data_IF_298149471937
#
_entry.id   IF_298149471937
#
_cell.length_a   1.000
_cell.length_b   1.000
_cell.length_c   1.000
_cell.angle_alpha   90.00
_cell.angle_beta   90.00
_cell.angle_gamma   90.00
#
_symmetry.space_group_name_H-M   'P 1'
#
loop_
_entity.id
_entity.type
_entity.pdbx_description
1 polymer ?
#
# COMPACT_ATOMS: atom_id res chain seq x y z
N UNK A 1 44.10 15.75 -21.84
CA UNK A 1 42.62 15.62 -21.95
C UNK A 1 41.57 16.85 -22.45
N UNK A 2 41.36 16.79 -23.90
CA UNK A 2 40.57 18.21 -24.28
C UNK A 2 39.45 18.56 -23.71
N UNK A 3 39.17 19.58 -22.68
CA UNK A 3 37.80 19.92 -22.33
C UNK A 3 37.00 20.00 -23.25
N UNK A 4 36.63 18.74 -23.58
CA UNK A 4 35.19 19.21 -24.41
C UNK A 4 33.84 20.23 -23.91
N UNK A 5 33.94 21.01 -24.10
CA UNK A 5 32.87 22.19 -23.38
C UNK A 5 31.59 21.12 -23.17
N UNK A 6 31.36 20.91 -21.81
CA UNK A 6 30.43 19.80 -22.05
C UNK A 6 28.63 21.03 -21.71
N UNK A 7 27.96 20.62 -22.42
CA UNK A 7 26.64 21.18 -22.50
C UNK A 7 26.19 21.79 -20.86
N UNK A 8 25.45 22.76 -20.79
CA UNK A 8 25.24 23.28 -19.48
C UNK A 8 23.61 22.59 -18.95
N UNK A 9 23.34 21.99 -20.08
CA UNK A 9 22.02 21.28 -19.87
C UNK A 9 22.47 19.80 -19.72
N UNK A 10 23.48 19.66 -20.28
CA UNK A 10 23.72 18.22 -19.49
C UNK A 10 24.19 18.22 -17.90
N UNK A 11 25.17 19.00 -18.25
CA UNK A 11 25.49 19.21 -16.68
C UNK A 11 24.22 19.35 -15.25
N UNK A 12 23.43 20.03 -15.54
CA UNK A 12 22.32 20.48 -14.84
C UNK A 12 21.21 18.99 -14.77
N UNK A 13 21.39 18.46 -15.63
CA UNK A 13 20.26 17.00 -16.20
C UNK A 13 21.24 15.65 -15.23
N UNK A 14 22.80 15.64 -15.09
CA UNK A 14 23.43 15.01 -14.04
C UNK A 14 23.04 15.01 -13.11
N UNK A 15 23.51 16.58 -12.19
CA UNK A 15 23.50 17.08 -10.84
C UNK A 15 21.95 16.97 -10.53
N UNK A 16 20.82 16.90 -11.29
CA UNK A 16 19.82 16.73 -10.89
C UNK A 16 19.67 15.16 -10.27
N UNK A 17 19.85 14.68 -11.21
CA UNK A 17 19.76 12.75 -10.92
C UNK A 17 20.67 12.41 -10.25
N UNK A 18 22.07 12.91 -10.04
CA UNK A 18 22.34 12.66 -8.97
C UNK A 18 22.31 12.96 -7.27
N UNK A 19 21.63 14.00 -7.52
CA UNK A 19 20.86 14.48 -6.35
C UNK A 19 19.86 13.67 -5.62
N UNK A 20 19.23 13.55 -6.80
CA UNK A 20 17.74 12.35 -6.27
C UNK A 20 18.05 11.12 -6.24
N UNK A 21 19.10 10.28 -7.19
CA UNK A 21 19.69 9.20 -7.06
C UNK A 21 20.20 9.16 -5.30
N UNK A 22 20.86 9.90 -4.55
CA UNK A 22 21.48 10.40 -3.34
C UNK A 22 20.23 10.36 -2.58
N UNK A 23 19.44 10.79 -2.71
CA UNK A 23 18.41 10.86 -2.04
C UNK A 23 17.43 9.94 -1.70
N UNK A 24 17.36 9.24 -2.58
CA UNK A 24 16.71 7.58 -2.94
C UNK A 24 17.31 6.91 -2.07
N UNK A 25 18.56 6.43 -2.06
CA UNK A 25 19.39 5.62 -1.68
C UNK A 25 19.74 5.92 -0.02
N UNK A 26 19.82 7.56 -0.04
CA UNK A 26 19.86 7.20 1.79
C UNK A 26 18.47 7.52 2.86
N UNK A 27 17.05 7.69 1.70
CA UNK A 27 16.31 7.44 2.47
C UNK A 27 15.59 5.95 1.86
N UNK A 28 16.34 5.08 1.26
CA UNK A 28 15.67 3.67 1.07
C UNK A 28 15.75 2.63 2.31
N UNK A 29 16.34 2.60 2.89
CA UNK A 29 16.52 1.92 4.45
C UNK A 29 15.46 2.69 5.37
N UNK A 30 14.89 3.27 5.21
CA UNK A 30 13.77 4.14 6.22
C UNK A 30 12.86 3.56 6.06
N UNK A 31 12.44 4.03 4.17
CA UNK A 31 11.38 3.35 3.43
C UNK A 31 10.88 1.96 3.38
N UNK A 32 12.23 1.48 3.09
CA UNK A 32 11.70 -0.36 3.26
C UNK A 32 11.79 -0.91 4.98
N UNK A 33 12.12 0.02 6.07
CA UNK A 33 11.89 -0.38 7.59
C UNK A 33 10.51 -0.41 7.72
N UNK A 34 9.63 0.73 7.10
CA UNK A 34 8.75 1.46 7.61
C UNK A 34 7.61 0.52 6.49
N UNK A 35 8.00 -0.13 6.01
CA UNK A 35 7.01 -0.59 4.79
C UNK A 35 6.43 0.37 3.73
N UNK A 36 6.91 1.24 3.71
CA UNK A 36 6.50 2.30 2.77
C UNK A 36 6.66 1.74 1.29
N UNK A 37 5.94 1.47 0.21
CA UNK A 37 6.28 1.15 -1.15
C UNK A 37 6.73 2.11 -2.08
N UNK A 38 8.08 1.65 -3.11
CA UNK A 38 8.38 2.95 -3.61
C UNK A 38 7.74 2.70 -4.82
N UNK A 39 7.50 4.23 -5.29
CA UNK A 39 6.78 4.68 -6.62
C UNK A 39 8.14 4.96 -7.86
N UNK A 40 8.22 3.97 -8.34
CA UNK A 40 8.71 4.59 -9.36
C UNK A 40 8.68 5.89 -10.42
N UNK A 41 7.66 6.55 -10.47
CA UNK A 41 7.09 7.91 -10.36
C UNK A 41 7.47 8.74 -9.88
N UNK A 42 7.29 8.30 -8.28
CA UNK A 42 8.50 9.79 -7.70
C UNK A 42 9.77 10.32 -8.00
N UNK A 43 10.30 9.74 -8.78
CA UNK A 43 11.91 10.17 -9.17
C UNK A 43 11.23 11.17 -10.60
N UNK A 44 10.46 10.38 -11.14
CA UNK A 44 10.07 11.08 -12.56
C UNK A 44 9.12 11.84 -12.30
N UNK A 45 8.52 12.15 -10.85
CA UNK A 45 7.01 13.09 -10.30
C UNK A 45 8.51 14.20 -9.72
N UNK A 46 9.39 14.27 -9.40
CA UNK A 46 10.37 15.06 -8.67
C UNK A 46 11.21 15.70 -9.67
N UNK A 47 11.51 15.21 -10.96
CA UNK A 47 12.05 15.58 -12.01
C UNK A 47 11.17 16.58 -12.81
N UNK A 48 9.89 16.34 -12.72
CA UNK A 48 8.99 17.19 -13.67
C UNK A 48 8.33 18.06 -12.91
N UNK A 49 8.03 17.77 -11.08
CA UNK A 49 7.23 18.86 -10.47
C UNK A 49 8.41 20.19 -9.85
N UNK A 50 9.39 19.99 -9.56
CA UNK A 50 10.72 21.09 -9.16
C UNK A 50 10.23 22.11 -10.69
N UNK A 51 10.43 21.78 -11.87
CA UNK A 51 10.24 23.22 -13.08
C UNK A 51 8.69 23.51 -12.96
N UNK A 52 7.69 22.76 -12.63
CA UNK A 52 6.52 23.23 -12.59
C UNK A 52 5.96 23.83 -11.30
N UNK A 53 6.42 23.43 -10.24
CA UNK A 53 6.15 24.13 -8.99
C UNK A 53 7.07 25.80 -8.91
N UNK A 54 8.03 25.83 -9.34
CA UNK A 54 8.85 26.55 -9.51
C UNK A 54 7.98 27.85 -11.14
N UNK A 55 7.32 27.22 -11.81
CA UNK A 55 6.83 28.12 -12.59
C UNK A 55 5.64 28.71 -12.23
N UNK A 56 5.00 27.71 -11.22
CA UNK A 56 3.47 27.72 -10.60
C UNK A 56 3.37 29.28 -9.41
N UNK A 57 5.06 28.90 -8.86
CA UNK A 57 5.21 29.99 -7.62
C UNK A 57 5.83 31.58 -8.45
N UNK A 58 6.17 31.73 -9.49
CA UNK A 58 6.27 32.63 -10.07
C UNK A 58 5.29 33.45 -10.87
N UNK A 59 4.36 32.50 -11.38
CA UNK A 59 2.70 33.34 -11.50
C UNK A 59 2.28 33.56 -10.56
N UNK A 60 2.09 32.81 -9.18
CA UNK A 60 1.59 33.43 -8.05
C UNK A 60 2.11 34.88 -7.39
N UNK A 61 3.43 34.88 -7.74
CA UNK A 61 4.00 36.10 -7.07
C UNK A 61 3.56 37.19 -8.25
N UNK A 62 3.89 36.95 -9.62
CA UNK A 62 3.64 37.99 -10.29
C UNK A 62 1.66 38.72 -10.83
N UNK A 63 0.87 37.55 -10.57
CA UNK A 63 0.01 37.89 -9.90
C UNK A 63 -0.24 38.72 -8.60
N UNK A 64 0.19 38.22 -7.30
CA UNK A 64 0.14 39.22 -6.38
C UNK A 64 1.09 40.51 -6.49
N UNK A 65 2.38 40.55 -7.46
CA UNK A 65 2.87 42.11 -7.31
C UNK A 65 1.72 42.60 -8.55
N UNK A 66 1.33 42.27 -9.59
CA UNK A 66 0.81 42.66 -10.43
C UNK A 66 -0.55 43.61 -9.87
N UNK A 67 -1.22 42.66 -8.91
CA UNK A 67 -2.75 43.40 -8.60
C UNK A 67 -2.16 44.19 -7.77
N UNK A 68 -0.85 44.13 -6.93
CA UNK A 68 -0.72 45.35 -5.94
C UNK A 68 -0.44 47.07 -6.98
N UNK A 69 0.06 46.52 -8.05
CA UNK A 69 0.39 48.04 -8.67
C UNK A 69 -0.79 48.24 -9.43
N UNK A 70 -1.95 47.28 -9.81
CA UNK A 70 -3.50 47.37 -10.54
C UNK A 70 -3.05 47.47 -11.72
N UNK A 71 -2.02 46.44 -12.19
CA UNK A 71 -2.25 45.92 -13.53
C UNK A 71 -3.14 45.14 -13.80
N UNK A 72 -3.53 44.48 -14.85
CA UNK A 72 -4.73 43.40 -14.86
C UNK A 72 -4.30 42.35 -15.00
N UNK A 73 -4.21 41.56 -14.18
CA UNK A 73 -3.89 40.03 -14.09
C UNK A 73 -4.59 38.90 -14.53
N UNK A 74 -5.49 39.31 -14.98
CA UNK A 74 -6.22 38.13 -15.67
C UNK A 74 -6.09 37.01 -16.70
N UNK A 75 -4.97 37.29 -17.42
CA UNK A 75 -4.29 36.27 -18.14
C UNK A 75 -3.22 35.40 -17.24
N UNK A 76 -2.60 36.22 -16.37
CA UNK A 76 -1.91 35.47 -15.56
C UNK A 76 -2.28 34.17 -14.91
N UNK A 77 -3.55 34.70 -14.32
CA UNK A 77 -4.57 33.64 -13.84
C UNK A 77 -5.31 32.77 -14.47
N UNK A 78 -5.83 33.29 -15.88
CA UNK A 78 -5.58 31.72 -17.00
C UNK A 78 -4.54 31.06 -16.72
N UNK A 79 -3.33 31.23 -16.98
CA UNK A 79 -2.56 30.30 -17.51
C UNK A 79 -2.17 29.68 -16.00
N UNK A 80 -2.58 29.97 -14.91
CA UNK A 80 -2.16 29.27 -13.44
C UNK A 80 -3.84 28.34 -13.49
N UNK A 81 -4.26 28.96 -13.94
CA UNK A 81 -5.81 27.56 -14.06
C UNK A 81 -5.37 26.44 -14.83
N UNK A 82 -5.34 27.21 -16.10
CA UNK A 82 -4.55 25.79 -17.18
C UNK A 82 -3.55 25.16 -16.43
N UNK A 83 -2.53 25.64 -15.95
CA UNK A 83 -1.46 24.53 -15.53
C UNK A 83 -2.12 23.62 -14.25
N UNK A 84 -2.74 24.30 -13.49
CA UNK A 84 -3.26 23.87 -12.37
C UNK A 84 -4.22 22.69 -12.76
N UNK A 85 -4.97 22.58 -14.03
CA UNK A 85 -5.80 22.09 -14.33
C UNK A 85 -5.06 20.23 -14.77
N UNK A 86 -4.18 20.67 -15.60
CA UNK A 86 -3.07 19.90 -16.27
C UNK A 86 -2.15 19.12 -15.47
N UNK A 87 -2.03 19.73 -14.17
CA UNK A 87 -1.67 19.21 -12.94
C UNK A 87 -2.38 17.96 -12.17
N UNK A 88 -3.99 18.86 -12.04
CA UNK A 88 -4.61 17.72 -11.63
C UNK A 88 -4.85 16.38 -12.10
N UNK A 89 -4.53 16.42 -13.51
CA UNK A 89 -5.23 15.79 -14.21
C UNK A 89 -3.63 14.57 -14.35
N UNK A 90 -2.44 15.45 -14.70
CA UNK A 90 -1.08 14.14 -14.22
C UNK A 90 -1.41 13.23 -12.62
N UNK A 91 -2.12 14.17 -11.47
CA UNK A 91 -1.87 13.19 -10.68
C UNK A 91 -3.10 12.63 -10.55
N UNK A 92 -4.07 12.27 -11.18
CA UNK A 92 -5.04 11.43 -11.40
C UNK A 92 -5.00 10.32 -11.84
N UNK A 93 -3.66 10.41 -12.91
CA UNK A 93 -3.11 8.95 -13.37
C UNK A 93 -3.14 7.62 -12.70
N UNK A 94 -3.76 7.14 -12.73
CA UNK A 94 -3.92 5.70 -11.51
C UNK A 94 -2.67 4.76 -11.66
N UNK A 95 -1.90 5.06 -10.90
CA UNK A 95 -0.64 3.83 -11.70
C UNK A 95 -0.35 2.79 -10.23
N UNK A 96 -1.30 2.59 -9.53
CA UNK A 96 -1.40 0.82 -8.58
C UNK A 96 -0.05 0.11 -9.04
N UNK A 97 -0.08 0.01 -10.72
CA UNK A 97 1.33 -0.39 -11.56
C UNK A 97 2.53 0.09 -11.34
N UNK A 98 2.82 0.80 -10.35
CA UNK A 98 4.52 1.39 -10.22
C UNK A 98 4.80 1.59 -8.93
N UNK A 99 3.50 0.82 -8.18
CA UNK A 99 4.50 0.71 -6.83
C UNK A 99 4.65 -0.05 -6.54
N UNK A 100 5.77 -0.33 -5.86
CA UNK A 100 6.77 -2.10 -5.71
C UNK A 100 6.64 -2.05 -4.15
N UNK A 101 6.48 -2.83 -3.03
CA UNK A 101 6.54 -3.25 -2.37
C UNK A 101 8.14 -3.76 -2.01
N UNK A 102 8.92 -3.96 -1.25
CA UNK A 102 9.96 -4.88 -0.40
C UNK A 102 9.52 -5.36 0.55
N UNK A 103 9.93 -6.50 0.57
CA UNK A 103 10.09 -7.51 2.15
C UNK A 103 11.36 -6.70 2.91
N UNK A 104 10.97 -6.48 4.06
CA UNK A 104 12.18 -5.81 4.77
C UNK A 104 13.44 -7.19 5.49
N UNK A 105 14.35 -6.49 4.45
CA UNK A 105 15.83 -7.64 4.50
C UNK A 105 16.35 -7.44 5.82
N UNK A 106 17.62 -7.98 6.08
CA UNK A 106 18.23 -7.41 7.45
C UNK A 106 18.70 -6.29 7.88
N UNK A 107 18.42 -5.88 8.84
CA UNK A 107 19.03 -4.11 9.04
C UNK A 107 20.84 -4.21 8.84
N UNK A 108 21.62 -5.10 8.50
CA UNK A 108 22.51 -4.72 8.38
C UNK A 108 22.99 -4.43 6.44
N UNK A 109 22.39 -5.42 5.89
CA UNK A 109 22.48 -4.84 4.40
C UNK A 109 21.57 -3.75 4.37
N UNK A 110 20.74 -3.30 4.66
CA UNK A 110 20.51 -1.71 4.38
C UNK A 110 21.28 -0.06 5.00
N UNK A 111 21.88 -1.12 6.41
CA UNK A 111 23.05 -0.25 6.76
C UNK A 111 24.00 -0.07 6.13
N UNK A 112 24.34 -1.08 4.39
CA UNK A 112 25.53 -1.01 4.10
C UNK A 112 25.10 0.05 3.06
N UNK A 113 24.19 0.54 2.60
CA UNK A 113 24.00 1.26 1.25
C UNK A 113 24.03 2.60 1.40
N UNK A 114 23.81 3.26 3.08
CA UNK A 114 24.27 4.85 3.53
C UNK A 114 26.03 4.87 3.03
N UNK A 115 26.44 3.52 3.86
CA UNK A 115 27.82 3.67 4.06
C UNK A 115 28.26 3.21 2.89
N UNK A 116 28.36 2.89 1.92
CA UNK A 116 28.30 2.64 0.44
C UNK A 116 28.59 3.97 -0.50
N UNK A 117 27.19 5.12 -0.14
CA UNK A 117 27.21 5.95 -0.88
C UNK A 117 28.32 7.33 0.20
N UNK A 118 28.78 7.09 1.71
CA UNK A 118 29.54 7.87 2.29
C UNK A 118 31.15 7.36 1.48
N UNK A 119 31.40 6.27 1.11
CA UNK A 119 32.65 5.37 0.31
C UNK A 119 32.55 6.46 -0.77
N UNK A 120 31.86 6.24 -1.65
CA UNK A 120 31.77 7.12 -2.66
C UNK A 120 32.02 8.49 -2.96
N UNK A 121 31.64 9.31 -1.60
CA UNK A 121 31.60 10.62 -1.41
C UNK A 121 32.90 10.87 -1.15
N UNK A 122 33.36 10.44 -0.55
CA UNK A 122 34.60 10.29 0.33
C UNK A 122 36.08 10.13 -0.46
N UNK A 123 36.45 8.84 -1.33
CA UNK A 123 36.95 9.11 -1.94
C UNK A 123 37.04 10.08 -3.08
N UNK A 124 38.41 10.60 -3.31
CA UNK A 124 38.91 11.04 -4.76
C UNK A 124 38.49 10.32 -5.56
N UNK A 125 38.45 9.60 -6.57
CA UNK A 125 38.71 8.97 -7.57
C UNK A 125 37.67 9.02 -7.83
N UNK A 126 36.22 8.53 -7.16
CA UNK A 126 34.97 7.99 -7.21
C UNK A 126 34.24 10.07 -7.41
N UNK A 127 34.36 11.15 -6.51
CA UNK A 127 34.08 11.98 -6.69
C UNK A 127 33.52 12.95 -7.48
N UNK A 128 34.22 12.70 -9.03
CA UNK A 128 33.64 13.20 -9.85
C UNK A 128 32.29 13.34 -10.36
N UNK A 129 31.36 14.05 -11.14
CA UNK A 129 30.22 14.07 -11.09
C UNK A 129 29.15 12.83 -11.76
N UNK A 130 30.00 12.82 -12.82
CA UNK A 130 29.53 11.44 -13.79
C UNK A 130 29.73 10.13 -13.04
N UNK A 131 31.33 9.98 -12.51
CA UNK A 131 31.35 8.61 -11.96
C UNK A 131 30.75 7.90 -10.75
N UNK A 132 30.41 9.23 -10.07
CA UNK A 132 29.71 9.07 -8.52
C UNK A 132 27.89 9.06 -9.14
N UNK A 133 27.19 9.74 -10.13
CA UNK A 133 26.11 9.08 -10.47
C UNK A 133 26.08 7.80 -10.85
N UNK A 134 27.15 7.62 -11.83
CA UNK A 134 27.01 5.98 -12.24
C UNK A 134 27.09 4.84 -11.25
N UNK A 135 28.19 5.53 -10.01
CA UNK A 135 27.80 4.47 -9.06
C UNK A 135 27.11 4.36 -7.87
N UNK A 136 26.03 5.55 -7.96
CA UNK A 136 24.70 5.60 -7.21
C UNK A 136 23.86 4.65 -8.08
N UNK A 137 23.26 5.00 -9.50
CA UNK A 137 22.62 4.74 -10.50
C UNK A 137 23.27 2.80 -10.74
N UNK A 138 23.82 2.37 -10.40
CA UNK A 138 24.73 1.05 -10.31
C UNK A 138 23.75 0.52 -8.36
N UNK A 139 24.44 1.06 -7.74
CA UNK A 139 23.82 0.63 -6.18
C UNK A 139 22.85 0.30 -5.87
N UNK A 140 21.79 1.62 -6.76
CA UNK A 140 20.38 1.91 -6.45
C UNK A 140 19.97 0.54 -7.48
N UNK A 141 20.36 0.44 -8.53
CA UNK A 141 20.11 -1.13 -9.55
C UNK A 141 19.78 -2.51 -8.83
N UNK A 142 21.29 -2.27 -7.92
CA UNK A 142 21.55 -3.80 -7.21
C UNK A 142 21.10 -3.84 -6.09
N UNK A 143 20.39 -2.71 -5.39
CA UNK A 143 19.79 -2.62 -4.13
C UNK A 143 18.46 -3.24 -4.36
N UNK A 144 17.87 -2.80 -5.45
CA UNK A 144 16.13 -2.79 -6.38
C UNK A 144 16.40 -4.70 -6.65
N UNK A 145 17.68 -4.82 -7.50
CA UNK A 145 17.53 -6.70 -7.68
C UNK A 145 17.37 -7.49 -6.54
N UNK A 146 18.30 -7.04 -5.86
CA UNK A 146 18.41 -7.70 -4.29
C UNK A 146 17.40 -8.01 -3.97
N UNK A 147 16.46 -6.78 -3.48
CA UNK A 147 15.08 -6.48 -2.71
C UNK A 147 14.19 -7.38 -3.51
N UNK A 148 14.10 -7.32 -4.78
CA UNK A 148 12.75 -8.13 -5.53
C UNK A 148 13.04 -9.46 -5.40
N UNK A 149 14.70 -10.15 -5.80
CA UNK A 149 14.97 -11.56 -5.71
C UNK A 149 14.83 -11.88 -3.78
N UNK A 150 14.83 -10.86 -2.66
CA UNK A 150 14.75 -11.45 -0.98
C UNK A 150 13.51 -11.81 -0.95
N UNK A 151 13.29 -13.43 -1.03
CA UNK A 151 12.48 -14.30 -0.50
C UNK A 151 12.51 -14.25 1.10
N UNK A 152 11.39 -13.84 1.51
CA UNK A 152 11.24 -14.27 2.61
C UNK A 152 9.96 -15.27 2.56
N UNK A 153 10.08 -16.35 3.39
CA UNK A 153 9.19 -17.50 3.40
C UNK A 153 8.26 -17.25 2.45
N UNK A 154 7.80 -17.72 1.56
CA UNK A 154 6.93 -17.67 0.68
C UNK A 154 5.13 -18.11 0.96
N UNK A 155 5.30 -18.78 2.10
CA UNK A 155 4.10 -19.41 2.39
C UNK A 155 3.85 -19.67 3.85
N UNK A 156 3.38 -18.61 4.29
CA UNK A 156 3.00 -18.29 5.68
C UNK A 156 1.84 -17.81 6.37
N UNK A 157 1.45 -17.98 7.63
CA UNK A 157 0.43 -17.19 8.23
C UNK A 157 1.05 -15.65 9.10
N UNK A 158 0.45 -14.99 8.84
CA UNK A 158 0.72 -13.63 9.67
C UNK A 158 -0.16 -13.13 10.27
N UNK A 159 -0.01 -13.12 12.06
CA UNK A 159 -1.11 -12.58 12.61
C UNK A 159 -0.46 -11.10 13.16
N UNK A 160 -1.76 -10.13 12.56
CA UNK A 160 -1.03 -8.73 13.01
C UNK A 160 -2.57 -8.06 14.17
N UNK A 161 -1.46 -7.81 15.52
CA UNK A 161 -2.41 -7.36 16.58
C UNK A 161 -3.16 -6.07 15.94
N UNK A 162 -4.55 -6.47 16.64
CA UNK A 162 -5.28 -5.28 16.46
C UNK A 162 -6.48 -5.32 17.88
N UNK A 163 -6.43 -4.39 18.46
CA UNK A 163 -7.06 -4.36 19.75
C UNK A 163 -7.05 -5.65 20.72
N UNK A 164 -7.92 -6.32 21.11
CA UNK A 164 -8.16 -7.45 21.90
C UNK A 164 -7.49 -9.04 20.38
N UNK A 165 -7.47 -8.85 19.65
CA UNK A 165 -7.08 -9.79 18.96
C UNK A 165 -6.26 -9.44 17.88
N UNK A 166 -6.66 -10.00 16.36
CA UNK A 166 -5.55 -10.32 15.30
C UNK A 166 -6.15 -10.17 14.32
N UNK A 167 -5.89 -9.95 12.98
CA UNK A 167 -6.14 -9.90 11.52
C UNK A 167 -4.94 -10.82 10.91
N UNK A 168 -5.49 -11.83 10.11
CA UNK A 168 -4.68 -13.05 9.91
C UNK A 168 -4.27 -12.90 8.34
N UNK A 169 -3.23 -12.47 8.14
CA UNK A 169 -2.43 -12.84 6.33
C UNK A 169 -2.53 -13.78 6.30
N UNK A 170 -2.62 -14.67 5.06
CA UNK A 170 -2.53 -15.86 4.82
C UNK A 170 -1.53 -15.38 3.10
N UNK A 171 -0.16 -15.89 3.28
CA UNK A 171 0.57 -15.12 2.50
C UNK A 171 1.05 -16.28 1.77
N UNK A 172 0.67 -16.59 0.57
CA UNK A 172 1.55 -17.55 -0.57
C UNK A 172 2.31 -16.59 -1.79
N UNK A 173 3.17 -17.79 -2.56
CA UNK A 173 3.84 -17.03 -3.77
C UNK A 173 2.86 -16.03 -5.06
N UNK A 174 1.91 -16.41 -4.77
CA UNK A 174 1.15 -15.42 -6.00
C UNK A 174 0.31 -14.46 -5.41
N UNK A 175 -0.73 -15.25 -3.90
CA UNK A 175 -2.05 -14.39 -3.80
C UNK A 175 -1.69 -14.34 -2.35
N UNK A 176 -2.34 -12.96 -2.16
CA UNK A 176 -2.38 -12.34 -0.08
C UNK A 176 -3.77 -12.33 0.16
N UNK A 177 -3.91 -13.13 1.03
CA UNK A 177 -5.10 -12.66 1.76
C UNK A 177 -5.52 -12.34 3.25
N UNK A 178 -6.16 -11.15 3.45
CA UNK A 178 -6.72 -10.53 4.50
C UNK A 178 -7.92 -11.29 5.30
N UNK A 179 -7.73 -11.79 6.41
CA UNK A 179 -9.06 -12.66 7.36
C UNK A 179 -9.00 -11.20 8.20
N UNK A 180 -10.33 -10.55 8.52
CA UNK A 180 -10.79 -10.03 9.90
C UNK A 180 -11.90 -10.97 10.38
N UNK A 181 -11.44 -11.52 11.47
CA UNK A 181 -12.43 -11.97 12.49
C UNK A 181 -13.52 -10.75 13.13
N UNK A 182 -13.49 -9.51 12.73
CA UNK A 182 -14.24 -8.99 13.34
C UNK A 182 -13.70 -7.94 14.32
N UNK A 183 -12.31 -8.32 14.58
CA UNK A 183 -11.51 -6.76 15.08
C UNK A 183 -11.02 -5.85 14.57
N UNK A 184 -11.13 -5.05 13.11
CA UNK A 184 -10.99 -3.78 12.57
C UNK A 184 -11.66 -3.55 13.34
N UNK A 185 -13.40 -3.65 13.12
CA UNK A 185 -14.75 -2.82 13.26
C UNK A 185 -14.53 -2.27 14.52
N UNK A 186 -13.98 -3.19 15.96
CA UNK A 186 -14.15 -2.64 17.38
C UNK A 186 -13.44 -1.38 17.88
N UNK A 187 -12.12 -1.27 16.63
CA UNK A 187 -10.99 -0.06 17.17
C UNK A 187 -11.89 1.33 16.63
N UNK A 188 -11.53 2.15 17.24
CA UNK A 188 -12.43 3.69 17.41
C UNK A 188 -11.31 3.89 16.31
N UNK A 189 -9.61 4.31 15.91
CA UNK A 189 -9.34 4.49 15.48
C UNK A 189 -8.88 3.38 14.17
N UNK A 190 -9.87 2.91 13.40
CA UNK A 190 -9.39 1.54 12.31
C UNK A 190 -9.11 2.45 11.19
N UNK A 191 -9.38 3.49 10.52
CA UNK A 191 -8.65 4.02 9.84
C UNK A 191 -7.07 4.33 9.49
N UNK A 192 -6.84 5.14 10.52
CA UNK A 192 -5.24 5.73 10.86
C UNK A 192 -4.40 3.95 11.76
N UNK A 193 -5.17 3.13 11.74
CA UNK A 193 -4.66 1.75 12.13
C UNK A 193 -4.23 1.12 10.81
N UNK A 194 -5.40 1.15 9.91
CA UNK A 194 -4.65 1.04 8.85
C UNK A 194 -3.72 0.95 7.76
N UNK A 195 -3.63 2.60 7.87
CA UNK A 195 -2.63 3.30 7.08
C UNK A 195 -0.96 3.43 7.47
N UNK A 196 -1.15 3.19 9.23
CA UNK A 196 0.29 3.31 9.58
C UNK A 196 0.82 2.21 10.48
N UNK A 197 -0.22 1.18 10.44
CA UNK A 197 0.04 -0.09 10.87
C UNK A 197 -0.28 -1.31 10.01
N UNK A 198 -1.25 -1.48 9.51
CA UNK A 198 -1.51 -2.80 8.67
C UNK A 198 -0.68 -2.59 7.16
N UNK A 199 -0.94 -1.80 6.52
CA UNK A 199 -0.47 -1.57 5.13
C UNK A 199 0.83 -1.49 5.23
N UNK A 200 1.92 -1.13 6.27
CA UNK A 200 3.45 -1.10 6.76
C UNK A 200 3.42 -2.25 7.14
N UNK A 201 3.24 -2.93 7.61
CA UNK A 201 3.18 -4.18 8.30
C UNK A 201 2.73 -5.13 6.81
N UNK A 202 1.91 -5.19 6.19
CA UNK A 202 1.97 -5.71 4.82
C UNK A 202 2.95 -6.13 4.09
N UNK A 203 3.51 -4.90 3.95
CA UNK A 203 4.92 -4.23 2.86
C UNK A 203 5.90 -4.81 3.42
N UNK A 204 5.77 -4.28 4.70
CA UNK A 204 7.15 -4.69 5.27
C UNK A 204 7.39 -6.46 5.24
N UNK A 205 6.54 -7.46 5.69
CA UNK A 205 6.43 -9.15 6.01
C UNK A 205 6.32 -9.90 4.45
N UNK A 206 5.29 -9.42 3.45
CA UNK A 206 5.35 -9.68 2.48
C UNK A 206 5.74 -9.13 1.02
N UNK A 207 5.93 -8.23 1.03
CA UNK A 207 6.71 -7.17 -0.31
C UNK A 207 5.40 -6.75 -1.11
N UNK A 208 4.15 -7.19 -0.69
CA UNK A 208 2.60 -6.98 -1.76
C UNK A 208 2.43 -5.72 -1.14
N UNK A 209 1.77 -5.05 -2.32
CA UNK A 209 1.22 -4.33 -2.70
C UNK A 209 -0.02 -4.35 -3.32
N UNK A 210 -0.54 -5.57 -3.12
CA UNK A 210 -1.76 -5.49 -3.33
C UNK A 210 -2.87 -6.91 -2.69
N UNK A 211 -4.12 -7.33 -2.76
CA UNK A 211 -4.54 -8.15 -1.86
C UNK A 211 -5.13 -8.80 -2.60
N UNK A 212 -5.37 -9.68 -3.08
CA UNK A 212 -5.65 -10.73 -3.99
C UNK A 212 -7.66 -11.29 -2.59
N UNK A 213 -7.92 -11.25 -1.83
CA UNK A 213 -8.92 -11.60 -1.40
C UNK A 213 -8.86 -11.01 0.75
N UNK A 214 -9.70 -10.58 0.40
CA UNK A 214 -10.42 -9.62 1.72
C UNK A 214 -11.49 -10.72 2.63
N UNK A 215 -11.75 -11.28 3.47
CA UNK A 215 -12.80 -11.96 4.31
C UNK A 215 -13.17 -11.12 5.60
N UNK A 216 -14.16 -10.76 5.63
CA UNK A 216 -14.47 -9.84 6.29
C UNK A 216 -15.75 -10.55 7.25
N UNK A 217 -15.45 -11.03 8.60
CA UNK A 217 -16.49 -12.06 9.19
C UNK A 217 -17.84 -11.19 10.21
N UNK A 218 -17.37 -9.97 10.43
CA UNK A 218 -18.35 -9.29 11.29
C UNK A 218 -18.37 -7.66 10.18
N UNK A 219 -19.29 -7.83 9.36
CA UNK A 219 -19.62 -6.46 8.65
C UNK A 219 -20.42 -5.65 9.36
N UNK A 220 -19.61 -4.29 9.73
CA UNK A 220 -20.51 -3.10 10.25
C UNK A 220 -19.41 -1.58 9.87
N UNK A 221 -20.25 -0.71 10.15
CA UNK A 221 -19.96 0.67 9.31
C UNK A 221 -18.47 0.99 9.74
N UNK A 222 -17.95 0.74 10.66
CA UNK A 222 -16.91 1.14 11.07
C UNK A 222 -15.58 0.20 10.25
N UNK A 223 -15.53 -1.09 9.50
CA UNK A 223 -15.18 -2.33 9.28
C UNK A 223 -14.79 -1.87 7.56
N UNK A 224 -16.18 -1.05 7.12
CA UNK A 224 -16.52 -0.45 5.97
C UNK A 224 -15.92 0.94 5.36
N UNK A 225 -16.11 1.54 6.67
CA UNK A 225 -15.18 3.13 5.99
C UNK A 225 -13.64 2.64 6.47
N UNK A 226 -13.30 1.77 7.20
CA UNK A 226 -11.51 1.17 7.66
C UNK A 226 -11.13 0.56 5.92
N UNK A 227 -12.12 -0.49 5.40
CA UNK A 227 -11.71 -1.03 4.59
C UNK A 227 -11.95 -0.71 2.89
N UNK A 228 -12.76 0.90 2.82
CA UNK A 228 -12.91 1.26 1.46
C UNK A 228 -11.24 2.39 1.54
N UNK A 229 -10.76 3.01 2.99
CA UNK A 229 -9.71 3.57 2.93
C UNK A 229 -8.71 2.58 2.44
N UNK A 230 -8.46 1.57 2.74
CA UNK A 230 -7.67 0.46 2.28
C UNK A 230 -7.44 -0.17 0.99
N UNK A 231 -8.89 -0.05 0.42
CA UNK A 231 -8.98 -0.30 -1.48
C UNK A 231 -8.61 1.31 -1.95
N UNK A 232 -8.18 2.43 -1.66
CA UNK A 232 -7.80 3.70 -2.44
C UNK A 232 -6.18 3.20 -1.97
N UNK A 233 -5.74 3.04 -1.12
CA UNK A 233 -4.33 2.94 -1.09
C UNK A 233 -3.30 1.02 -1.74
N UNK A 234 -4.40 0.68 -1.42
CA UNK A 234 -3.55 -0.75 -1.78
C UNK A 234 -4.37 -1.33 -2.72
N UNK A 235 -4.35 -2.05 -3.25
CA UNK A 235 -5.54 -2.90 -4.91
C UNK A 235 -6.19 -4.16 -4.29
N UNK A 236 -7.00 -3.97 -4.62
CA UNK A 236 -8.03 -5.21 -3.79
C UNK A 236 -9.10 -6.11 -4.60
N UNK A 237 -8.37 -7.17 -4.71
CA UNK A 237 -8.94 -7.83 -5.60
C UNK A 237 -10.66 -8.19 -5.92
N UNK A 238 -11.02 -8.66 -4.42
CA UNK A 238 -12.08 -9.45 -4.56
C UNK A 238 -12.36 -9.33 -2.60
N UNK A 239 -13.58 -9.11 -1.95
CA UNK A 239 -14.06 -9.17 -0.83
C UNK A 239 -15.31 -9.97 -0.29
N UNK A 240 -14.98 -10.70 0.79
CA UNK A 240 -15.97 -11.50 0.47
C UNK A 240 -16.64 -11.21 2.40
N UNK A 241 -17.59 -11.44 2.29
CA UNK A 241 -18.39 -10.83 3.76
C UNK A 241 -19.77 -11.28 3.92
N UNK A 242 -20.20 -12.08 5.02
CA UNK A 242 -21.78 -12.81 5.28
C UNK A 242 -23.03 -11.92 4.21
N UNK A 243 -23.68 -12.62 3.87
CA UNK A 243 -25.05 -12.00 3.51
C UNK A 243 -26.10 -11.82 4.60
N UNK A 244 -26.12 -10.01 5.06
CA UNK A 244 -27.04 -9.87 6.38
C UNK A 244 -28.32 -9.67 5.82
N UNK A 245 -29.47 -9.91 6.88
CA UNK A 245 -30.91 -9.66 6.46
C UNK A 245 -31.31 -8.65 7.55
N UNK A 246 -32.30 -7.44 6.95
CA UNK A 246 -32.50 -6.70 8.06
C UNK A 246 -32.00 -5.39 7.72
N UNK A 247 -32.12 -4.17 8.03
CA UNK A 247 -31.69 -2.66 7.73
C UNK A 247 -31.05 -2.38 8.84
N UNK A 248 -29.89 -2.14 7.36
CA UNK A 248 -28.82 -1.43 8.32
C UNK A 248 -29.34 0.19 8.24
N UNK A 249 -28.43 0.82 9.64
CA UNK A 249 -28.93 2.76 9.48
C UNK A 249 -28.27 3.27 8.53
N UNK A 250 -28.90 4.69 8.31
CA UNK A 250 -27.95 4.77 7.11
C UNK A 250 -27.23 5.47 6.94
N UNK A 251 -26.36 5.61 7.73
CA UNK A 251 -24.60 5.69 7.96
C UNK A 251 -24.21 4.26 7.73
N UNK A 252 -24.33 3.15 7.94
CA UNK A 252 -23.63 1.99 7.60
C UNK A 252 -23.88 1.37 6.35
N UNK A 253 -25.43 1.89 5.57
CA UNK A 253 -25.35 1.91 4.44
C UNK A 253 -24.49 3.23 3.36
N UNK A 254 -24.25 4.44 3.91
CA UNK A 254 -23.39 4.94 3.55
C UNK A 254 -22.06 4.11 3.01
N UNK A 255 -21.58 3.81 4.11
CA UNK A 255 -20.19 3.52 4.19
C UNK A 255 -20.17 2.00 3.24
N UNK A 256 -21.07 0.96 3.26
CA UNK A 256 -20.68 0.32 2.55
C UNK A 256 -21.19 0.55 0.97
N UNK A 257 -22.12 1.39 0.20
CA UNK A 257 -21.59 2.37 -0.81
C UNK A 257 -20.32 2.73 -1.22
N UNK A 258 -20.14 3.41 -0.31
CA UNK A 258 -18.61 4.06 -0.02
C UNK A 258 -17.48 2.89 -0.24
N UNK A 259 -17.78 2.07 0.46
CA UNK A 259 -16.33 0.80 0.52
C UNK A 259 -16.90 0.21 -1.22
N UNK A 260 -18.03 -0.05 -1.93
CA UNK A 260 -18.16 -0.27 -3.12
C UNK A 260 -17.55 0.46 -4.50
N UNK A 261 -17.98 1.72 -4.06
CA UNK A 261 -16.99 3.04 -5.12
C UNK A 261 -15.47 2.65 -4.64
N UNK A 262 -15.12 2.25 -3.99
CA UNK A 262 -13.79 2.12 -3.75
C UNK A 262 -13.01 1.25 -4.31
N UNK A 263 -14.14 0.43 -4.57
CA UNK A 263 -13.50 -1.12 -5.11
C UNK A 263 -14.22 -0.80 -6.67
N UNK A 264 -12.96 -0.41 -7.42
CA UNK A 264 -13.16 -0.11 -8.80
C UNK A 264 -13.92 -1.47 -9.76
N UNK A 265 -14.22 -2.67 -9.32
CA UNK A 265 -14.57 -3.45 -10.03
C UNK A 265 -15.93 -4.56 -9.85
N UNK A 266 -16.52 -3.74 -8.42
CA UNK A 266 -17.33 -4.81 -7.98
C UNK A 266 -17.39 -5.86 -7.56
N UNK A 267 -16.26 -6.39 -7.07
CA UNK A 267 -16.03 -7.80 -6.41
C UNK A 267 -16.17 -7.69 -5.49
N UNK A 268 -17.52 -7.50 -4.77
CA UNK A 268 -17.56 -7.68 -3.58
C UNK A 268 -19.00 -9.22 -3.54
N UNK A 269 -18.47 -9.99 -2.99
CA UNK A 269 -19.00 -11.43 -2.81
C UNK A 269 -19.90 -11.57 -0.84
N UNK A 270 -21.37 -12.13 -1.75
CA UNK A 270 -21.58 -12.54 -0.12
C UNK A 270 -21.79 -13.97 -0.12
N UNK A 271 -20.93 -13.95 1.26
CA UNK A 271 -21.47 -15.61 1.51
C UNK A 271 -22.26 -15.83 2.13
N UNK A 272 -23.14 -16.51 1.24
CA UNK A 272 -24.48 -17.29 1.51
C UNK A 272 -24.45 -18.75 2.37
N UNK A 273 -25.42 -19.44 2.49
CA UNK A 273 -25.25 -21.05 2.91
C UNK A 273 -24.20 -21.69 2.43
N UNK A 274 -24.04 -22.13 1.48
CA UNK A 274 -22.89 -22.84 0.93
C UNK A 274 -21.57 -22.59 0.96
N UNK A 275 -20.69 -23.71 1.56
CA UNK A 275 -19.23 -23.22 1.36
C UNK A 275 -18.42 -22.85 0.14
N UNK A 276 -17.76 -21.67 0.00
CA UNK A 276 -17.48 -20.90 -0.13
C UNK A 276 -15.51 -21.49 -0.50
N UNK A 277 -15.02 -22.06 -1.45
CA UNK A 277 -13.27 -22.70 -1.45
C UNK A 277 -12.60 -21.42 -2.60
N UNK A 278 -11.51 -21.24 -2.17
CA UNK A 278 -10.34 -20.82 -3.63
C UNK A 278 -9.38 -21.38 -3.19
N UNK A 279 -8.98 -21.35 -4.61
CA UNK A 279 -7.32 -21.95 -4.50
C UNK A 279 -6.70 -20.78 -4.71
N UNK A 280 -5.21 -20.54 -3.68
CA UNK A 280 -4.54 -19.57 -3.59
C UNK A 280 -3.25 -20.50 -4.61
N UNK A 281 -3.23 -20.86 -4.52
CA UNK A 281 -1.98 -22.23 -5.55
C UNK A 281 -2.04 -23.43 -6.14
N UNK A 282 -1.59 -24.16 -6.57
CA UNK A 282 -1.70 -25.42 -6.39
C UNK A 282 -1.59 -26.06 -5.54
N UNK A 283 -0.89 -25.95 -4.19
CA UNK A 283 -1.00 -26.62 -2.69
C UNK A 283 -1.62 -26.07 -1.72
N UNK A 284 -2.17 -24.53 -2.04
CA UNK A 284 -3.18 -24.25 -1.00
C UNK A 284 -4.07 -23.36 -1.25
N UNK A 285 -5.29 -23.81 -0.24
CA UNK A 285 -6.43 -23.32 -0.51
C UNK A 285 -7.17 -22.58 0.74
N UNK A 286 -8.20 -21.76 0.85
CA UNK A 286 -9.36 -20.96 1.87
C UNK A 286 -10.53 -21.93 1.84
N UNK A 287 -11.40 -22.10 2.55
CA UNK A 287 -12.75 -22.28 2.73
C UNK A 287 -13.46 -21.80 3.89
N UNK A 288 -14.16 -20.82 3.35
CA UNK A 288 -15.29 -19.81 4.27
C UNK A 288 -16.71 -20.94 3.98
N UNK A 289 -16.50 -21.60 5.33
CA UNK A 289 -17.62 -21.97 5.85
C UNK A 289 -19.09 -21.53 6.68
N UNK A 290 -20.10 -21.37 6.01
CA UNK A 290 -21.23 -20.89 6.78
C UNK A 290 -21.45 -21.91 8.17
N UNK A 291 -22.02 -21.56 9.14
CA UNK A 291 -21.85 -21.69 10.18
C UNK A 291 -23.57 -21.77 10.78
N UNK A 292 -24.06 -22.86 11.26
CA UNK A 292 -25.56 -22.30 11.68
C UNK A 292 -26.31 -21.05 12.18
N UNK A 293 -25.35 -20.76 13.25
CA UNK A 293 -25.71 -19.98 14.55
C UNK A 293 -25.43 -18.71 13.55
N UNK A 294 -26.72 -17.72 13.92
CA UNK A 294 -26.98 -16.54 13.69
C UNK A 294 -26.68 -15.45 14.48
N UNK A 295 -25.45 -14.55 14.07
CA UNK A 295 -25.09 -13.27 14.56
C UNK A 295 -25.73 -11.92 14.30
N UNK A 296 -26.84 -11.66 15.46
CA UNK A 296 -27.28 -10.47 15.69
C UNK A 296 -26.64 -9.48 16.53
N UNK A 297 -26.16 -8.33 15.84
CA UNK A 297 -25.85 -6.74 16.09
C UNK A 297 -26.46 -6.10 15.73
N UNK A 298 -27.09 -5.43 16.76
CA UNK A 298 -28.27 -3.90 16.46
C UNK A 298 -28.93 -5.15 15.39
N UNK A 299 -29.41 -4.12 14.35
CA UNK A 299 -30.49 -3.88 13.35
C UNK A 299 -30.29 -5.37 12.19
N UNK A 300 -28.55 -5.64 12.38
CA UNK A 300 -27.92 -6.64 11.59
C UNK A 300 -28.16 -8.14 11.60
N UNK A 301 -28.96 -9.14 10.96
CA UNK A 301 -28.46 -10.66 11.30
C UNK A 301 -27.85 -11.11 10.00
N UNK A 302 -26.91 -11.66 10.80
CA UNK A 302 -26.06 -12.62 9.87
C UNK A 302 -25.39 -14.00 10.10
N UNK A 303 -25.51 -14.91 9.20
CA UNK A 303 -24.90 -15.81 9.42
C UNK A 303 -23.31 -16.06 9.81
N UNK A 304 -22.76 -16.75 10.94
CA UNK A 304 -21.63 -16.66 11.50
C UNK A 304 -20.73 -17.88 10.81
N UNK A 305 -19.21 -17.19 10.36
CA UNK A 305 -18.84 -17.75 9.08
C UNK A 305 -17.89 -18.60 9.87
N UNK A 306 -16.86 -19.78 9.81
CA UNK A 306 -15.65 -20.10 10.02
C UNK A 306 -14.77 -20.20 8.89
N UNK A 307 -13.15 -19.44 8.45
CA UNK A 307 -12.33 -19.88 7.69
C UNK A 307 -11.30 -20.74 8.48
N UNK A 308 -11.20 -21.91 7.38
CA UNK A 308 -10.27 -22.62 7.16
C UNK A 308 -9.33 -22.73 5.94
N UNK A 309 -7.99 -22.51 6.18
CA UNK A 309 -6.98 -22.70 5.46
C UNK A 309 -5.93 -23.53 5.85
N UNK A 310 -5.44 -24.13 4.34
CA UNK A 310 -4.69 -25.28 4.51
C UNK A 310 -2.90 -24.99 3.33
N UNK A 311 -1.89 -25.04 3.76
CA UNK A 311 -0.34 -24.28 3.24
C UNK A 311 0.44 -25.67 3.07
N UNK A 312 1.07 -25.83 2.43
CA UNK A 312 1.47 -27.23 1.48
C UNK A 312 2.55 -27.37 2.44
N UNK A 313 3.34 -26.04 2.80
CA UNK A 313 4.82 -26.77 4.23
C UNK A 313 4.51 -27.03 5.19
N UNK A 314 3.23 -26.81 5.36
CA UNK A 314 2.73 -27.78 7.01
C UNK A 314 1.40 -28.50 6.86
N UNK A 315 1.86 -29.76 6.60
CA UNK A 315 0.63 -30.29 6.23
C UNK A 315 -0.34 -31.02 7.20
N UNK A 316 0.41 -30.65 8.71
CA UNK A 316 0.01 -30.71 9.60
C UNK A 316 -1.10 -29.46 10.12
N UNK A 317 -0.95 -28.58 9.69
CA UNK A 317 -1.45 -27.06 10.24
C UNK A 317 -2.78 -26.68 9.25
N UNK A 318 -3.57 -27.44 9.75
CA UNK A 318 -4.69 -26.89 9.19
C UNK A 318 -5.73 -25.76 10.28
N UNK A 319 -5.40 -24.28 9.81
CA UNK A 319 -5.79 -23.82 10.91
C UNK A 319 -7.20 -23.38 10.25
N UNK A 320 -8.47 -22.33 11.53
CA UNK A 320 -9.14 -22.05 11.46
C UNK A 320 -9.47 -21.01 12.31
N UNK A 321 -10.27 -19.80 11.76
CA UNK A 321 -10.33 -18.52 12.49
C UNK A 321 -12.12 -18.32 11.97
N UNK A 322 -12.93 -18.43 13.50
CA UNK A 322 -13.89 -17.79 13.66
C UNK A 322 -14.04 -16.13 13.54
N UNK A 323 -15.83 -15.68 13.48
CA UNK A 323 -16.01 -14.69 13.66
C UNK A 323 -15.93 -14.62 15.42
N UNK A 324 -15.45 -13.06 15.72
CA UNK A 324 -15.41 -12.97 17.19
C UNK A 324 -16.01 -12.80 17.91
N UNK A 325 -17.50 -12.80 17.60
CA UNK A 325 -19.24 -12.80 18.16
C UNK A 325 -19.07 -14.33 18.12
N UNK A 326 -19.53 -15.42 17.15
CA UNK A 326 -19.11 -16.91 17.54
C UNK A 326 -18.65 -17.59 18.46
N UNK A 327 -19.94 -17.46 19.38
CA UNK A 327 -19.31 -18.11 20.85
C UNK A 327 -19.27 -19.85 20.48
N UNK A 328 -17.69 -20.42 20.64
CA UNK A 328 -17.89 -21.42 20.43
C UNK A 328 -18.37 -22.72 20.79
N UNK A 329 -19.14 -23.76 21.09
CA UNK A 329 -19.68 -24.41 21.81
C UNK A 329 -18.60 -24.86 22.48
N UNK A 330 -18.29 -24.94 23.72
CA UNK A 330 -17.58 -25.11 24.93
C UNK A 330 -17.40 -26.94 24.11
N UNK A 331 -16.38 -26.85 23.57
CA UNK A 331 -15.43 -29.07 23.42
C UNK A 331 -15.61 -29.09 24.72
N UNK A 332 -16.24 -30.37 25.47
CA UNK A 332 -16.30 -30.92 26.26
C UNK A 332 -14.36 -31.46 26.13
N UNK A 333 -13.57 -30.51 26.46
CA UNK A 333 -12.47 -31.00 26.80
C UNK A 333 -12.18 -32.35 27.72
N UNK A 334 -12.62 -33.92 26.82
CA UNK A 334 -12.40 -35.13 27.06
C UNK A 334 -11.21 -35.34 27.57
#
# INVERSE_FOLDING_TARGET
MNHTKINPLTLWIVRFVQIQLFMTLISFPILVCWGIPLSMLSLLGNLIFSPVLTIFLLLCSLIFFGELIGLPTSLLIRFLEYMSSWWCWLLEWPSNRFIFGFPKPPLYILALIPICILITLFNKQTRTLFISTIIFAILLFLTLLFCSFYKKDRCHTIEVPCNNGHVTLINTKKKLVLVDPGVIGQRISSCSWIEYTLIPHIIKTTGKTRINHIILLQPNKVTFDAIALLCTKIEVKKIYMPLWEGSMKKTGLISFFDLKKAIKNNNVIRITQKPLSFILDNNSSVIIEPLEQKIKKKEINYQACKVTWWLKNNAKNIKSLYSTAYKQPKLLQT
#
